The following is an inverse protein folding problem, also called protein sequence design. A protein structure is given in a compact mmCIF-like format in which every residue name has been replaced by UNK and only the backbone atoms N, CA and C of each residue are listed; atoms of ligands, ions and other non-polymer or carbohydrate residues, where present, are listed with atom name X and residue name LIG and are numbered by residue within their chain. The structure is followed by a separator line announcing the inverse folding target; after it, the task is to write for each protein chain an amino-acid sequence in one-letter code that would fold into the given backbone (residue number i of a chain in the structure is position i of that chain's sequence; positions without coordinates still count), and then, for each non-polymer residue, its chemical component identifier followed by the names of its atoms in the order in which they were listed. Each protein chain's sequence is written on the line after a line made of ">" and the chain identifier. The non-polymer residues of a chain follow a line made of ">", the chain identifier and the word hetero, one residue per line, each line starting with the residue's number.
data_IF_191008131588
#
_entry.id   IF_191008131588
#
_cell.length_a   1.000
_cell.length_b   1.000
_cell.length_c   1.000
_cell.angle_alpha   90.00
_cell.angle_beta   90.00
_cell.angle_gamma   90.00
#
_symmetry.space_group_name_H-M   'P 1'
#
loop_
_entity.id
_entity.type
_entity.pdbx_description
1 polymer ?
#
# COMPACT_ATOMS: atom_id res chain seq x y z
N UNK A 1 -18.55 23.05 2.35
CA UNK A 1 -18.38 23.31 1.06
C UNK A 1 -16.71 22.87 0.47
N UNK A 2 -15.55 23.44 0.80
CA UNK A 2 -14.50 23.21 -0.13
C UNK A 2 -14.17 21.75 0.55
N UNK A 3 -14.17 20.92 1.27
CA UNK A 3 -14.11 19.26 1.65
C UNK A 3 -15.14 18.57 0.55
N UNK A 4 -16.56 18.88 0.47
CA UNK A 4 -17.80 18.23 -0.32
C UNK A 4 -17.07 18.47 -1.43
N UNK A 5 -16.80 19.36 -2.22
CA UNK A 5 -15.90 19.96 -3.59
C UNK A 5 -14.17 18.86 -3.54
N UNK A 6 -13.71 18.40 -2.48
CA UNK A 6 -12.72 17.71 -2.18
C UNK A 6 -12.80 16.30 -2.84
N UNK A 7 -14.13 15.89 -2.27
CA UNK A 7 -14.84 14.35 -2.56
C UNK A 7 -15.29 14.13 -3.47
N UNK A 8 -15.95 14.93 -4.40
CA UNK A 8 -16.11 14.78 -5.68
C UNK A 8 -15.05 14.85 -6.85
N UNK A 9 -13.90 15.45 -6.07
CA UNK A 9 -12.64 15.42 -7.05
C UNK A 9 -11.78 14.24 -7.10
N UNK A 10 -11.94 14.18 -5.66
CA UNK A 10 -11.25 12.48 -5.52
C UNK A 10 -11.89 11.29 -5.90
N UNK A 11 -13.58 10.96 -5.93
CA UNK A 11 -14.74 10.43 -6.70
C UNK A 11 -13.85 10.68 -8.44
N UNK A 12 -13.69 11.49 -9.10
CA UNK A 12 -13.48 11.84 -10.44
C UNK A 12 -11.97 10.92 -10.34
N UNK A 13 -11.41 10.90 -9.93
CA UNK A 13 -9.57 9.91 -10.13
C UNK A 13 -9.94 8.78 -9.19
N UNK A 14 -10.86 8.18 -8.86
CA UNK A 14 -11.58 7.22 -8.37
C UNK A 14 -10.55 6.58 -7.33
N UNK A 15 -10.13 7.46 -6.62
CA UNK A 15 -9.11 7.71 -5.10
C UNK A 15 -8.15 8.29 -5.49
N UNK A 16 -7.26 7.91 -4.25
CA UNK A 16 -5.65 8.53 -4.43
C UNK A 16 -5.73 10.14 -4.22
N UNK A 17 -4.25 10.28 -4.11
CA UNK A 17 -3.71 11.45 -3.46
C UNK A 17 -3.86 12.65 -4.70
N UNK A 18 -3.95 12.29 -5.98
CA UNK A 18 -4.03 13.50 -7.09
C UNK A 18 -5.19 13.85 -7.12
N UNK A 19 -5.89 14.05 -6.40
CA UNK A 19 -6.98 14.75 -6.65
C UNK A 19 -6.78 16.17 -6.76
N UNK A 20 -7.76 16.94 -7.61
CA UNK A 20 -7.49 18.86 -6.99
C UNK A 20 -7.99 19.03 -6.07
N UNK A 21 -7.23 20.22 -5.32
CA UNK A 21 -8.27 21.14 -4.11
C UNK A 21 -8.47 22.31 -4.63
N UNK A 22 -10.16 22.23 -4.63
CA UNK A 22 -11.27 23.18 -5.45
C UNK A 22 -11.41 24.35 -4.58
N UNK A 23 -10.87 25.37 -4.85
CA UNK A 23 -10.71 26.62 -4.14
C UNK A 23 -12.36 27.47 -4.61
N UNK A 24 -13.42 27.16 -3.90
CA UNK A 24 -14.86 28.10 -4.44
C UNK A 24 -14.63 28.97 -3.73
N UNK A 25 -13.80 29.66 -3.49
CA UNK A 25 -14.78 31.12 -3.45
C UNK A 25 -15.54 31.64 -2.19
N UNK A 26 -15.66 30.84 -1.56
CA UNK A 26 -17.01 30.56 -0.66
C UNK A 26 -17.33 32.42 -0.04
N UNK A 27 -16.42 33.24 0.10
CA UNK A 27 -16.62 34.33 0.51
C UNK A 27 -17.30 35.17 -0.20
N UNK A 28 -16.94 34.84 -1.73
CA UNK A 28 -17.43 35.88 -2.53
C UNK A 28 -18.43 35.29 -2.92
N UNK A 29 -19.17 34.22 -2.92
CA UNK A 29 -20.31 33.33 -3.66
C UNK A 29 -20.92 33.71 -2.82
N UNK A 30 -21.01 33.75 -1.54
CA UNK A 30 -21.94 34.17 -0.26
C UNK A 30 -22.22 35.55 -0.17
N UNK A 31 -21.49 37.11 -0.26
CA UNK A 31 -22.11 38.06 -0.76
C UNK A 31 -22.62 38.17 -2.11
N UNK A 32 -22.71 37.40 -3.06
CA UNK A 32 -23.78 37.15 -4.22
C UNK A 32 -24.74 36.40 -3.91
N UNK A 33 -25.04 35.75 -2.87
CA UNK A 33 -25.81 35.04 -2.50
C UNK A 33 -26.10 33.67 -3.66
N UNK A 34 -24.90 33.77 -4.28
CA UNK A 34 -24.79 32.42 -5.43
C UNK A 34 -24.28 31.05 -4.43
N UNK A 35 -23.73 30.73 -3.16
CA UNK A 35 -23.12 29.77 -2.33
C UNK A 35 -24.10 28.96 -2.10
N UNK A 36 -23.86 27.77 -2.49
CA UNK A 36 -25.21 26.97 -2.62
C UNK A 36 -25.09 26.07 -0.40
N UNK A 37 -26.05 26.00 -0.16
CA UNK A 37 -25.61 25.08 0.84
C UNK A 37 -24.83 23.64 1.06
N UNK A 38 -24.83 22.80 -0.29
CA UNK A 38 -24.41 21.55 -0.23
C UNK A 38 -24.14 21.31 -1.53
N UNK A 39 -22.87 21.07 -1.81
CA UNK A 39 -22.49 20.28 -3.11
C UNK A 39 -23.00 19.07 -3.79
N UNK A 40 -23.28 19.63 -4.75
CA UNK A 40 -23.81 17.94 -5.43
C UNK A 40 -22.90 17.15 -6.66
N UNK A 41 -23.17 15.61 -6.19
CA UNK A 41 -21.76 15.31 -6.81
C UNK A 41 -22.71 14.98 -7.92
N UNK A 42 -22.11 14.38 -9.13
CA UNK A 42 -22.85 14.29 -10.96
C UNK A 42 -22.94 13.16 -10.45
N UNK A 43 -24.61 12.49 -11.01
CA UNK A 43 -24.84 10.95 -10.89
C UNK A 43 -24.27 10.38 -11.87
N UNK A 44 -23.05 11.06 -12.84
CA UNK A 44 -22.49 10.08 -13.47
C UNK A 44 -21.12 9.67 -13.02
N UNK A 45 -20.52 10.28 -11.78
CA UNK A 45 -19.35 10.51 -11.36
C UNK A 45 -19.39 9.32 -10.09
N UNK A 46 -20.90 9.25 -9.47
CA UNK A 46 -21.26 8.43 -8.45
C UNK A 46 -21.05 6.94 -8.93
N UNK A 47 -22.16 7.07 -10.41
CA UNK A 47 -22.27 5.60 -10.53
C UNK A 47 -20.90 5.07 -11.05
N UNK A 48 -20.24 6.17 -11.82
CA UNK A 48 -18.85 5.61 -12.15
C UNK A 48 -18.22 4.55 -11.24
N UNK A 49 -17.83 5.32 -9.98
CA UNK A 49 -17.05 4.63 -8.94
C UNK A 49 -17.90 3.92 -8.35
N UNK A 50 -18.85 3.88 -8.08
CA UNK A 50 -19.77 2.96 -7.43
C UNK A 50 -19.56 1.50 -8.15
N UNK A 51 -19.69 1.31 -9.66
CA UNK A 51 -19.56 0.37 -10.31
C UNK A 51 -17.82 -0.11 -10.71
N UNK A 52 -17.17 0.54 -10.37
CA UNK A 52 -15.44 0.36 -10.17
C UNK A 52 -15.52 -0.01 -9.04
N UNK A 53 -15.73 -0.10 -7.70
CA UNK A 53 -15.79 -0.57 -6.60
C UNK A 53 -16.47 -1.75 -6.26
N UNK A 54 -17.25 -1.94 -6.96
CA UNK A 54 -18.71 -3.20 -7.04
C UNK A 54 -17.88 -4.33 -7.95
N UNK A 55 -16.93 -3.71 -9.04
CA UNK A 55 -16.58 -5.07 -10.02
C UNK A 55 -14.60 -5.20 -9.10
N UNK A 56 -14.02 -5.09 -8.13
CA UNK A 56 -13.18 -5.24 -7.16
C UNK A 56 -13.85 -6.37 -6.33
N UNK A 57 -13.14 -7.37 -6.72
CA UNK A 57 -12.92 -8.61 -5.88
C UNK A 57 -12.15 -8.74 -4.56
N UNK A 58 -12.88 -8.38 -3.34
CA UNK A 58 -12.17 -8.18 -2.08
C UNK A 58 -11.29 -9.65 -2.06
N UNK A 59 -12.06 -10.80 -1.95
CA UNK A 59 -11.46 -12.20 -2.21
C UNK A 59 -10.17 -12.23 -2.82
N UNK A 60 -9.83 -11.91 -3.85
CA UNK A 60 -8.72 -11.93 -4.30
C UNK A 60 -7.54 -10.50 -3.63
N UNK A 61 -8.10 -9.34 -3.49
CA UNK A 61 -7.60 -8.55 -2.87
C UNK A 61 -7.02 -9.22 -1.60
N UNK A 62 -7.92 -10.16 -0.60
CA UNK A 62 -7.11 -10.80 0.48
C UNK A 62 -6.25 -11.63 0.88
N UNK A 63 -6.81 -12.28 -0.07
CA UNK A 63 -5.53 -13.55 -0.87
C UNK A 63 -4.30 -13.09 -1.21
N UNK A 64 -4.29 -12.07 -1.90
CA UNK A 64 -3.05 -11.31 -2.14
C UNK A 64 -2.27 -10.24 -1.41
N UNK A 65 -2.80 -10.12 -0.63
CA UNK A 65 -2.53 -9.87 1.22
C UNK A 65 -2.08 -10.98 1.83
N UNK A 66 -2.39 -11.81 2.19
CA UNK A 66 -2.65 -13.01 2.79
C UNK A 66 -0.77 -13.33 2.40
N UNK A 67 -0.43 -13.42 1.22
CA UNK A 67 0.49 -13.94 -0.05
C UNK A 67 1.87 -13.13 0.31
N UNK A 68 1.75 -11.43 0.54
CA UNK A 68 2.61 -11.15 0.71
C UNK A 68 2.53 -10.96 2.46
N UNK A 69 1.63 -11.40 3.34
CA UNK A 69 1.92 -11.36 4.79
C UNK A 69 2.99 -12.42 4.85
N UNK A 70 3.06 -13.59 4.60
CA UNK A 70 3.53 -15.24 3.96
C UNK A 70 5.13 -14.75 4.05
N UNK A 71 4.80 -14.47 2.63
CA UNK A 71 6.43 -13.60 2.12
C UNK A 71 7.63 -12.70 3.15
N UNK A 72 6.74 -11.72 3.82
CA UNK A 72 6.98 -10.80 4.81
C UNK A 72 7.60 -12.39 6.12
N UNK A 73 6.78 -12.71 6.53
CA UNK A 73 6.97 -13.54 7.62
C UNK A 73 8.07 -15.14 7.50
N UNK A 74 8.19 -15.30 5.94
CA UNK A 74 9.44 -16.28 5.71
C UNK A 74 10.37 -15.77 5.92
N UNK A 75 10.98 -14.51 5.23
CA UNK A 75 11.84 -13.60 4.82
C UNK A 75 12.54 -13.20 6.37
N UNK A 76 11.29 -12.68 7.46
CA UNK A 76 11.74 -12.54 8.77
C UNK A 76 12.15 -13.90 9.58
N UNK A 77 11.43 -14.80 9.22
CA UNK A 77 12.22 -15.87 9.97
C UNK A 77 13.77 -16.44 9.83
N UNK A 78 14.05 -16.47 8.04
CA UNK A 78 15.20 -16.64 7.68
C UNK A 78 16.31 -15.31 8.30
N UNK A 79 16.03 -14.12 8.05
CA UNK A 79 16.77 -12.83 8.52
C UNK A 79 17.27 -13.56 10.21
N UNK A 80 15.89 -13.85 11.18
CA UNK A 80 16.83 -14.56 12.36
C UNK A 80 17.46 -15.56 12.39
N UNK A 81 17.37 -16.63 11.41
CA UNK A 81 18.53 -17.53 11.28
C UNK A 81 19.82 -17.12 11.18
N UNK A 82 19.59 -16.10 9.99
CA UNK A 82 21.27 -15.74 9.52
C UNK A 82 21.24 -14.97 10.82
N UNK A 83 21.14 -13.97 11.20
CA UNK A 83 21.46 -13.32 12.71
C UNK A 83 22.14 -14.49 13.84
N UNK A 84 21.12 -15.58 14.15
CA UNK A 84 21.96 -16.39 14.92
C UNK A 84 23.28 -17.37 14.08
N UNK A 85 23.39 -17.33 12.80
CA UNK A 85 24.75 -18.07 12.69
C UNK A 85 25.51 -16.75 12.91
N UNK A 86 25.32 -15.44 12.18
CA UNK A 86 26.18 -14.36 12.45
C UNK A 86 26.75 -13.78 14.06
N UNK A 87 26.19 -14.83 14.75
CA UNK A 87 26.71 -14.39 16.38
C UNK A 87 27.35 -15.73 16.63
N UNK A 88 27.49 -16.99 16.12
CA UNK A 88 27.86 -17.90 16.58
C UNK A 88 29.60 -18.12 16.40
N UNK A 89 29.95 -19.21 17.52
CA UNK A 89 31.60 -19.10 17.21
C UNK A 89 32.05 -19.74 15.89
N UNK A 90 33.21 -19.92 15.34
CA UNK A 90 33.73 -20.41 14.28
C UNK A 90 33.69 -22.51 14.40
N UNK A 91 33.74 -22.44 15.81
CA UNK A 91 33.71 -24.42 15.73
C UNK A 91 32.05 -24.80 15.69
N UNK A 92 30.98 -24.07 15.87
CA UNK A 92 29.59 -24.07 15.77
C UNK A 92 28.96 -23.25 14.53
N UNK A 93 29.49 -22.78 13.80
CA UNK A 93 28.42 -21.94 12.33
C UNK A 93 28.52 -23.08 11.52
N UNK A 94 29.00 -24.21 11.21
CA UNK A 94 28.91 -25.18 9.87
C UNK A 94 27.68 -25.91 10.68
N UNK A 95 27.98 -26.25 11.89
CA UNK A 95 26.50 -27.12 12.19
C UNK A 95 25.22 -25.98 12.09
N UNK A 96 25.44 -25.06 12.10
CA UNK A 96 23.78 -24.25 12.03
C UNK A 96 23.94 -23.73 10.58
N UNK A 97 24.96 -23.70 9.70
CA UNK A 97 24.76 -22.93 8.59
C UNK A 97 24.45 -24.63 7.78
N UNK A 98 24.30 -25.69 8.06
CA UNK A 98 24.05 -26.94 7.52
C UNK A 98 22.58 -27.25 8.05
N UNK A 99 22.23 -26.95 9.21
CA UNK A 99 20.57 -26.89 9.93
C UNK A 99 20.07 -26.20 8.90
N UNK A 100 20.51 -24.50 8.34
CA UNK A 100 19.72 -23.73 7.52
C UNK A 100 19.50 -24.14 6.18
N UNK A 101 20.71 -25.18 5.66
CA UNK A 101 20.84 -25.15 4.12
C UNK A 101 21.32 -24.42 3.49
N UNK A 102 22.39 -23.69 4.02
CA UNK A 102 23.20 -22.71 3.44
C UNK A 102 24.65 -23.27 2.74
N UNK A 103 25.15 -23.78 1.72
CA UNK A 103 26.14 -24.16 1.57
C UNK A 103 27.30 -22.91 1.50
N UNK A 104 28.39 -23.57 1.91
CA UNK A 104 29.70 -22.24 2.65
C UNK A 104 30.20 -21.96 0.50
N UNK A 105 30.20 -20.80 0.19
CA UNK A 105 31.04 -20.98 -0.85
C UNK A 105 32.37 -20.57 -0.64
N UNK A 106 33.40 -21.89 -1.18
CA UNK A 106 34.87 -21.82 -1.07
C UNK A 106 35.71 -20.49 -2.02
N UNK A 107 36.00 -19.46 -1.28
CA UNK A 107 36.60 -18.33 -1.86
C UNK A 107 38.22 -18.70 -2.23
N UNK A 108 38.65 -19.87 -2.39
CA UNK A 108 39.53 -20.44 -3.24
C UNK A 108 39.75 -20.35 -4.26
N UNK A 109 40.06 -19.00 -4.81
CA UNK A 109 40.64 -18.77 -5.97
C UNK A 109 41.74 -19.37 -6.77
N UNK A 110 41.44 -20.16 -7.55
CA UNK A 110 42.71 -20.77 -7.98
C UNK A 110 43.63 -19.36 -8.40
N UNK A 111 44.97 -19.22 -7.65
CA UNK A 111 45.92 -18.54 -7.59
C UNK A 111 47.37 -18.72 -6.86
#
# INVERSE_FOLDING_TARGET
>A
MTFQACLVETMKCFGDNAFKVPHLSKEKQARLGLLPENVRCPADTYDSVKRSLDSVDCTVMEKKFQEELDEARSMHELAQELERIALCDDETVDELMAEVGIDPISLDNDE
#
